data_IF_221247734290
#
_entry.id   IF_221247734290
#
_cell.length_a   1.000
_cell.length_b   1.000
_cell.length_c   1.000
_cell.angle_alpha   90.00
_cell.angle_beta   90.00
_cell.angle_gamma   90.00
#
_symmetry.space_group_name_H-M   'P 1'
#
loop_
_entity.id
_entity.type
_entity.pdbx_description
1 polymer ?
#
# COMPACT_ATOMS: atom_id res chain seq x y z
N UNK A 1 -2.83 2.73 8.40
CA UNK A 1 -0.82 2.08 8.43
C UNK A 1 -0.74 1.29 9.05
N UNK A 2 -0.83 0.42 10.32
CA UNK A 2 -0.29 -0.58 10.56
C UNK A 2 -0.07 -2.01 9.59
N UNK A 3 -1.45 -2.23 9.24
CA UNK A 3 -1.79 -3.13 7.90
C UNK A 3 -0.82 -3.02 6.92
N UNK A 4 -0.39 -2.04 6.33
CA UNK A 4 0.12 -1.86 5.07
C UNK A 4 2.09 -2.04 6.17
N UNK A 5 2.32 -1.25 6.84
CA UNK A 5 4.20 -1.63 7.26
C UNK A 5 3.89 -3.09 7.72
N UNK A 6 2.79 -3.84 8.08
CA UNK A 6 3.14 -5.18 8.66
C UNK A 6 2.68 -6.03 7.06
N UNK A 7 2.17 -5.67 6.07
CA UNK A 7 2.23 -6.51 4.76
C UNK A 7 3.57 -6.38 4.37
N UNK A 8 3.96 -5.12 3.98
CA UNK A 8 5.19 -4.34 3.25
C UNK A 8 5.97 -5.32 3.70
N UNK A 9 6.61 -5.43 4.86
CA UNK A 9 7.76 -5.83 5.99
C UNK A 9 7.73 -7.47 5.57
N UNK A 10 6.56 -8.07 5.36
CA UNK A 10 6.59 -9.34 5.06
C UNK A 10 6.54 -9.83 3.71
N UNK A 11 6.12 -8.90 2.48
CA UNK A 11 6.49 -8.85 0.84
C UNK A 11 7.99 -8.74 0.88
N UNK A 12 8.69 -7.63 1.88
CA UNK A 12 9.62 -7.75 1.30
C UNK A 12 10.52 -8.93 2.14
N UNK A 13 10.56 -8.81 3.18
CA UNK A 13 11.57 -10.43 3.78
C UNK A 13 11.50 -11.44 2.80
N UNK A 14 10.11 -11.85 2.21
CA UNK A 14 9.92 -13.31 1.70
C UNK A 14 10.32 -13.36 0.48
N UNK A 15 9.78 -12.00 -0.40
CA UNK A 15 10.95 -11.62 -1.52
C UNK A 15 12.03 -11.61 -1.85
N UNK A 16 13.05 -11.18 -0.70
CA UNK A 16 14.70 -11.53 -0.37
C UNK A 16 14.26 -13.67 -0.53
N UNK A 17 14.10 -14.08 0.87
CA UNK A 17 13.61 -15.30 0.94
C UNK A 17 13.36 -16.42 -0.27
N UNK A 18 12.17 -16.08 -1.11
CA UNK A 18 12.35 -16.89 -2.00
C UNK A 18 12.99 -16.38 -3.69
N UNK A 19 14.06 -15.39 -3.41
CA UNK A 19 14.63 -14.86 -4.91
C UNK A 19 13.78 -14.06 -5.86
N UNK A 20 12.65 -13.53 -5.31
CA UNK A 20 12.07 -12.45 -5.99
C UNK A 20 12.79 -11.10 -6.31
N UNK A 21 12.59 -10.92 -7.67
CA UNK A 21 13.02 -9.26 -7.97
C UNK A 21 11.56 -8.76 -7.76
N UNK A 22 11.52 -7.81 -6.88
CA UNK A 22 10.44 -6.45 -6.77
C UNK A 22 10.82 -5.69 -7.91
N UNK A 23 9.68 -5.39 -9.04
CA UNK A 23 10.07 -4.08 -9.64
C UNK A 23 9.02 -2.97 -9.00
N UNK A 24 7.68 -3.10 -8.44
CA UNK A 24 6.94 -2.25 -7.72
C UNK A 24 5.84 -3.06 -7.08
N UNK A 25 5.43 -2.71 -5.78
CA UNK A 25 4.82 -2.82 -5.16
C UNK A 25 3.38 -1.41 -4.89
N UNK A 26 2.12 -2.11 -4.88
CA UNK A 26 1.11 -0.46 -5.03
C UNK A 26 0.41 -1.55 -3.56
N UNK A 27 0.16 -0.62 -2.48
CA UNK A 27 -0.91 -1.34 -1.29
C UNK A 27 -2.22 -0.61 -1.10
N UNK A 28 -3.09 -0.90 -2.37
CA UNK A 28 -4.59 -0.01 -2.22
C UNK A 28 -5.17 -0.67 -0.62
N UNK A 29 -6.59 0.42 -0.55
CA UNK A 29 -7.32 -0.07 0.49
C UNK A 29 -7.77 -1.30 0.40
N UNK A 30 -8.55 -1.97 -0.96
CA UNK A 30 -8.92 -3.19 -0.58
C UNK A 30 -8.64 -4.32 -1.85
N UNK A 31 -7.22 -4.13 -2.21
CA UNK A 31 -6.21 -4.90 -3.27
C UNK A 31 -5.18 -4.38 -3.11
N UNK A 32 -4.21 -5.10 -3.96
CA UNK A 32 -2.51 -4.83 -3.92
C UNK A 32 -2.35 -5.23 -5.09
N UNK A 33 -1.32 -4.54 -6.07
CA UNK A 33 -0.65 -4.77 -6.96
C UNK A 33 0.57 -4.92 -7.11
N UNK A 34 1.65 -5.89 -7.56
CA UNK A 34 2.10 -5.95 -7.27
C UNK A 34 3.56 -6.28 -8.91
N UNK A 35 4.26 -5.81 -8.93
CA UNK A 35 5.13 -6.02 -10.43
C UNK A 35 6.69 -6.97 -9.97
N UNK A 36 6.31 -8.13 -10.32
CA UNK A 36 7.75 -8.67 -9.60
C UNK A 36 7.97 -9.88 -10.73
N UNK A 37 8.90 -10.43 -10.93
CA UNK A 37 10.06 -11.50 -11.70
C UNK A 37 10.43 -12.55 -10.43
N UNK A 38 9.98 -13.72 -11.21
CA UNK A 38 10.61 -14.88 -10.03
C UNK A 38 11.55 -16.31 -10.96
N UNK A 39 11.96 -16.82 -10.61
CA UNK A 39 13.04 -17.08 -11.49
C UNK A 39 12.34 -18.75 -12.35
N UNK A 40 11.22 -19.04 -11.79
CA UNK A 40 10.19 -20.29 -12.01
C UNK A 40 8.47 -19.58 -11.36
N UNK A 41 7.95 -20.58 -11.85
CA UNK A 41 6.38 -20.54 -11.54
C UNK A 41 6.23 -20.95 -10.04
N UNK A 42 7.04 -22.04 -9.60
CA UNK A 42 6.68 -22.90 -8.69
C UNK A 42 7.30 -21.77 -7.44
N UNK A 43 8.50 -21.20 -7.17
CA UNK A 43 8.62 -20.00 -6.82
C UNK A 43 8.17 -18.47 -6.52
N UNK A 44 7.34 -18.31 -7.73
CA UNK A 44 6.06 -17.40 -7.74
C UNK A 44 5.13 -17.56 -6.87
N UNK A 45 4.19 -19.00 -6.96
CA UNK A 45 3.66 -19.52 -6.50
C UNK A 45 3.64 -19.54 -4.67
N UNK A 46 5.08 -20.24 -4.40
CA UNK A 46 5.17 -20.27 -3.21
C UNK A 46 5.47 -19.46 -2.49
N UNK A 47 6.37 -18.16 -3.09
CA UNK A 47 6.09 -16.53 -2.80
C UNK A 47 4.63 -15.87 -2.25
N UNK A 48 3.97 -16.12 -2.99
CA UNK A 48 2.34 -15.18 -3.54
C UNK A 48 1.75 -16.02 -1.89
N UNK A 49 1.33 -17.38 -1.85
CA UNK A 49 1.44 -17.98 -1.23
C UNK A 49 1.50 -18.06 0.49
N UNK A 50 2.85 -18.08 0.08
CA UNK A 50 3.31 -17.68 1.80
C UNK A 50 3.39 -16.35 2.39
N UNK A 51 3.44 -15.41 1.55
CA UNK A 51 2.71 -13.77 1.72
C UNK A 51 1.04 -13.48 2.65
N UNK A 52 0.56 -14.18 1.68
CA UNK A 52 -1.37 -14.82 2.25
C UNK A 52 -1.51 -15.19 3.44
N UNK A 53 -0.35 -16.09 3.38
CA UNK A 53 -1.18 -16.88 4.72
C UNK A 53 -0.25 -15.82 6.12
N UNK A 54 0.58 -15.74 5.50
CA UNK A 54 1.82 -15.27 6.70
C UNK A 54 0.92 -13.81 7.08
N UNK A 55 0.29 -13.23 6.28
CA UNK A 55 -0.38 -11.81 6.40
C UNK A 55 -1.55 -12.37 6.93
N UNK A 56 -2.32 -12.93 6.80
CA UNK A 56 -3.54 -13.45 7.04
C UNK A 56 -3.35 -13.56 8.61
N UNK A 57 -2.66 -14.88 8.92
CA UNK A 57 -2.53 -14.85 10.39
C UNK A 57 -2.25 -13.78 11.29
N UNK A 58 -1.17 -12.56 10.63
CA UNK A 58 -0.84 -11.44 11.51
C UNK A 58 -2.28 -10.78 11.80
N UNK A 59 -2.85 -10.31 10.87
CA UNK A 59 -4.41 -10.02 10.61
C UNK A 59 -5.10 -10.13 11.22
N UNK A 60 -5.62 -11.22 11.02
CA UNK A 60 -6.42 -11.74 12.18
C UNK A 60 -6.45 -12.59 13.39
N UNK A 61 -5.00 -12.67 13.77
CA UNK A 61 -4.81 -12.37 15.55
C UNK A 61 -4.89 -11.02 15.78
N UNK A 62 -4.52 -9.65 14.72
CA UNK A 62 -4.95 -8.32 15.59
C UNK A 62 -6.06 -8.17 15.62
N UNK A 63 -6.89 -8.35 14.89
CA UNK A 63 -8.43 -7.70 14.68
C UNK A 63 -9.30 -9.02 15.62
N UNK A 64 -8.65 -10.27 15.89
CA UNK A 64 -9.86 -11.24 16.78
C UNK A 64 -10.62 -11.83 15.47
N UNK A 65 -10.03 -11.75 14.38
CA UNK A 65 -10.69 -12.69 13.09
C UNK A 65 -10.41 -14.18 13.07
N UNK A 66 -11.10 -14.88 12.07
CA UNK A 66 -10.94 -16.18 11.51
C UNK A 66 -11.48 -16.12 9.96
N UNK A 67 -10.87 -17.25 9.69
CA UNK A 67 -10.98 -17.19 7.91
C UNK A 67 -10.03 -16.55 6.92
N UNK A 68 -10.62 -16.50 5.74
CA UNK A 68 -9.64 -15.95 4.75
C UNK A 68 -10.16 -14.68 4.70
N UNK A 69 -9.12 -13.92 4.12
CA UNK A 69 -8.73 -12.50 4.06
C UNK A 69 -8.88 -11.99 2.38
N UNK A 70 -7.86 -12.21 1.93
CA UNK A 70 -7.86 -12.08 0.72
C UNK A 70 -9.16 -13.51 -0.15
N UNK A 71 -9.42 -13.31 -1.33
CA UNK A 71 -10.72 -13.61 -2.24
C UNK A 71 -9.35 -14.90 -2.77
N UNK A 72 -10.06 -16.10 -3.36
CA UNK A 72 -9.36 -17.44 -3.46
C UNK A 72 -8.79 -16.80 -5.00
N UNK A 73 -7.47 -17.64 -4.75
CA UNK A 73 -7.05 -17.08 -6.51
C UNK A 73 -6.46 -15.31 -6.44
N UNK A 74 -5.25 -15.50 -7.23
CA UNK A 74 -4.92 -14.20 -7.46
C UNK A 74 -4.65 -13.97 -8.87
N UNK A 75 -5.25 -12.81 -9.77
CA UNK A 75 -5.12 -12.10 -10.81
C UNK A 75 -2.89 -12.07 -11.07
N UNK A 76 -2.95 -12.63 -12.07
CA UNK A 76 -1.18 -12.87 -13.06
C UNK A 76 -1.64 -12.61 -14.16
N UNK A 77 -1.05 -11.44 -14.40
CA UNK A 77 -0.18 -11.49 -16.67
C UNK A 77 0.83 -10.92 -16.64
N UNK A 78 1.68 -12.45 -17.39
CA UNK A 78 3.10 -12.04 -17.70
C UNK A 78 3.50 -10.71 -18.37
N UNK A 79 3.83 -9.74 -18.16
CA UNK A 79 4.55 -8.77 -18.97
C UNK A 79 6.18 -9.02 -19.70
N UNK A 80 5.54 -9.47 -21.52
CA UNK A 80 6.57 -9.62 -22.02
C UNK A 80 7.17 -8.50 -23.09
N UNK A 81 8.23 -8.05 -23.07
CA UNK A 81 8.95 -6.83 -24.14
C UNK A 81 8.65 -5.68 -23.17
N UNK A 82 9.50 -4.72 -23.25
CA UNK A 82 9.59 -3.13 -22.77
C UNK A 82 8.91 -2.36 -22.91
N UNK A 83 7.48 -2.69 -23.87
CA UNK A 83 6.50 -1.74 -24.41
C UNK A 83 5.40 -2.02 -22.86
N UNK A 84 4.94 -3.53 -22.47
CA UNK A 84 4.13 -3.94 -21.87
C UNK A 84 4.64 -3.75 -20.53
N UNK A 85 6.07 -3.93 -20.33
CA UNK A 85 6.22 -3.80 -18.58
C UNK A 85 6.22 -2.62 -18.57
N UNK A 86 6.53 -1.42 -19.74
CA UNK A 86 6.79 -0.06 -18.99
C UNK A 86 5.23 0.31 -18.89
N UNK A 87 3.81 -0.17 -19.42
CA UNK A 87 2.71 -0.18 -19.35
C UNK A 87 2.18 -0.66 -18.36
N UNK A 88 2.87 -1.84 -17.51
CA UNK A 88 2.47 -2.33 -16.30
C UNK A 88 2.89 -1.21 -14.88
N UNK A 89 4.40 -0.83 -15.05
CA UNK A 89 4.86 0.41 -14.50
C UNK A 89 3.88 1.11 -13.83
N UNK A 90 3.48 2.20 -14.96
CA UNK A 90 2.82 3.05 -15.38
C UNK A 90 1.34 3.16 -14.47
N UNK A 91 0.70 1.86 -14.63
CA UNK A 91 -0.30 1.06 -14.36
C UNK A 91 -0.73 1.04 -13.10
N UNK A 92 0.68 0.65 -12.00
CA UNK A 92 0.60 0.05 -10.82
C UNK A 92 0.95 0.86 -10.33
N UNK A 93 2.13 2.51 -10.37
CA UNK A 93 2.07 3.90 -9.81
C UNK A 93 0.88 4.53 -9.50
N UNK A 94 0.15 4.74 -10.84
CA UNK A 94 -1.02 5.15 -11.35
C UNK A 94 -2.33 4.83 -10.85
N UNK A 95 -2.64 3.71 -10.02
CA UNK A 95 -3.79 3.17 -9.82
C UNK A 95 -3.89 4.35 -8.37
N UNK A 96 -3.30 4.79 -7.66
CA UNK A 96 -3.75 5.54 -6.52
C UNK A 96 -4.41 6.70 -6.88
N UNK A 97 -4.02 7.35 -8.49
CA UNK A 97 -4.39 8.57 -8.85
C UNK A 97 -5.75 8.03 -9.29
N UNK A 98 -5.56 7.02 -10.46
CA UNK A 98 -7.28 6.64 -10.95
C UNK A 98 -8.20 6.34 -10.01
N UNK A 99 -7.88 6.06 -8.54
CA UNK A 99 -8.91 6.05 -7.77
C UNK A 99 -8.51 7.10 -6.61
N UNK A 100 -8.22 8.50 -7.34
CA UNK A 100 -8.35 10.03 -6.27
C UNK A 100 -7.93 9.94 -5.24
N UNK A 101 -6.99 8.45 -4.61
CA UNK A 101 -6.30 8.77 -3.69
C UNK A 101 -5.39 9.84 -3.23
N UNK A 102 -4.73 10.43 -4.20
CA UNK A 102 -3.59 11.60 -4.61
C UNK A 102 -3.97 12.32 -5.85
N UNK A 103 -2.74 13.14 -5.91
CA UNK A 103 -3.07 14.22 -7.61
C UNK A 103 -1.92 13.64 -8.09
N UNK A 104 -1.26 13.20 -8.15
CA UNK A 104 0.16 12.49 -8.59
C UNK A 104 0.52 11.04 -7.97
N UNK A 105 1.54 10.09 -8.64
CA UNK A 105 1.82 8.88 -7.99
C UNK A 105 2.78 9.34 -6.65
N UNK A 106 3.34 10.03 -7.36
CA UNK A 106 4.50 9.96 -6.13
C UNK A 106 3.74 11.00 -4.42
N UNK A 107 2.51 11.38 -4.94
CA UNK A 107 2.17 11.93 -3.24
C UNK A 107 1.24 10.43 -2.74
N UNK A 108 1.05 9.25 -3.03
CA UNK A 108 0.80 8.28 -2.09
C UNK A 108 2.08 7.55 -1.84
N UNK A 109 2.11 7.20 -0.36
CA UNK A 109 2.93 6.54 0.41
C UNK A 109 3.49 4.97 0.09
N UNK A 110 2.14 4.55 -0.32
CA UNK A 110 1.84 3.02 -0.33
C UNK A 110 2.04 2.15 -1.73
N UNK A 111 2.33 3.03 -2.78
CA UNK A 111 2.79 2.74 -3.92
C UNK A 111 4.44 2.58 -4.01
N UNK A 112 5.07 3.00 -2.52
CA UNK A 112 6.50 3.55 -2.58
C UNK A 112 7.17 3.87 -3.51
N UNK A 113 6.68 4.76 -3.94
CA UNK A 113 7.42 5.37 -5.56
C UNK A 113 8.17 6.77 -4.79
N UNK A 114 7.68 7.53 -3.98
CA UNK A 114 8.25 8.63 -3.62
C UNK A 114 9.45 7.97 -3.07
N UNK A 115 9.61 6.78 -2.63
CA UNK A 115 11.06 6.20 -1.98
C UNK A 115 12.10 6.36 -3.08
N UNK A 116 11.96 6.20 -4.40
CA UNK A 116 12.53 5.92 -5.50
C UNK A 116 14.40 6.96 -5.07
N UNK A 117 14.34 8.20 -4.83
CA UNK A 117 15.39 9.59 -5.02
C UNK A 117 14.82 10.07 -3.09
N UNK A 118 13.94 9.60 -2.34
CA UNK A 118 14.20 10.29 -0.80
C UNK A 118 13.74 8.99 -0.28
N UNK A 119 14.63 9.60 1.00
CA UNK A 119 14.76 8.39 2.36
C UNK A 119 13.51 8.72 2.98
N UNK A 120 13.02 9.61 2.88
CA UNK A 120 12.27 10.13 4.14
C UNK A 120 11.36 11.81 3.25
N UNK A 121 10.19 10.86 2.52
CA UNK A 121 9.72 11.40 1.39
C UNK A 121 7.93 12.20 2.11
N UNK A 122 7.90 11.42 3.41
CA UNK A 122 6.47 11.69 4.27
C UNK A 122 7.37 12.54 5.77
N UNK A 123 8.76 13.19 5.97
CA UNK A 123 8.92 13.58 7.00
C UNK A 123 10.39 13.72 7.06
N UNK A 124 10.69 14.52 8.01
CA UNK A 124 11.96 15.26 8.04
C UNK A 124 13.65 13.99 8.21
N UNK A 125 14.42 14.30 7.98
CA UNK A 125 15.42 13.24 8.13
C UNK A 125 15.93 13.00 9.51
N UNK A 126 16.05 12.00 9.95
CA UNK A 126 16.50 11.68 11.42
C UNK A 126 17.45 11.72 11.22
N UNK A 127 18.19 12.70 12.18
CA UNK A 127 19.39 13.19 12.75
C UNK A 127 19.59 12.49 14.01
N UNK A 128 20.46 11.34 13.98
CA UNK A 128 20.18 10.38 15.05
C UNK A 128 21.21 11.16 16.61
N UNK A 129 21.99 12.30 16.39
CA UNK A 129 22.68 12.99 17.79
C UNK A 129 21.55 13.86 18.21
N UNK A 130 20.26 13.83 17.61
CA UNK A 130 18.78 15.16 17.60
C UNK A 130 17.83 14.34 18.35
N UNK A 131 18.01 13.27 17.68
CA UNK A 131 16.71 12.43 17.71
C UNK A 131 16.69 11.89 19.03
N UNK A 132 15.45 11.58 19.93
CA UNK A 132 14.88 11.51 21.19
C UNK A 132 15.45 9.78 21.38
N UNK A 133 15.58 9.48 22.87
CA UNK A 133 15.86 8.38 23.06
C UNK A 133 15.13 7.17 22.74
N UNK A 134 13.89 7.01 22.45
CA UNK A 134 12.72 6.28 21.74
C UNK A 134 12.66 6.05 21.10
N UNK A 135 12.93 7.19 20.01
CA UNK A 135 13.54 7.03 18.55
C UNK A 135 14.80 6.70 18.31
N UNK A 136 15.88 6.28 18.74
CA UNK A 136 17.19 5.91 18.45
C UNK A 136 16.98 4.23 18.78
N UNK A 137 16.26 3.92 20.09
CA UNK A 137 15.78 2.96 20.13
C UNK A 137 14.74 2.07 19.47
N UNK A 138 14.03 2.57 18.72
CA UNK A 138 13.04 2.35 17.83
C UNK A 138 13.73 2.29 16.45
N UNK A 139 14.42 2.74 16.07
CA UNK A 139 15.32 2.25 14.96
C UNK A 139 16.65 1.15 15.41
N UNK A 140 17.42 1.27 16.47
CA UNK A 140 18.08 -0.02 16.58
C UNK A 140 17.41 -1.43 16.60
N UNK A 141 16.00 -1.19 17.10
CA UNK A 141 15.04 -2.81 16.90
C UNK A 141 14.57 -3.02 15.85
N UNK A 142 14.51 -1.76 14.77
CA UNK A 142 14.14 -2.26 13.85
C UNK A 142 15.49 -2.69 12.67
N UNK A 143 16.41 -2.39 12.62
CA UNK A 143 17.41 -2.69 12.02
C UNK A 143 17.66 -4.32 12.56
N UNK A 144 17.90 -4.54 14.07
CA UNK A 144 17.99 -6.09 14.33
C UNK A 144 16.99 -7.17 14.07
N UNK A 145 16.08 -6.18 13.84
CA UNK A 145 14.85 -7.58 13.36
C UNK A 145 15.02 -7.60 11.62
N UNK A 146 15.15 -6.50 10.82
CA UNK A 146 15.51 -7.02 9.87
C UNK A 146 17.02 -7.54 9.34
N UNK A 147 18.14 -7.55 10.25
CA UNK A 147 19.15 -8.12 10.02
C UNK A 147 18.93 -9.80 10.52
N UNK A 148 17.56 -10.28 10.87
CA UNK A 148 17.38 -11.06 11.55
C UNK A 148 16.27 -11.84 10.39
N UNK A 149 15.88 -11.31 9.16
CA UNK A 149 15.44 -11.65 8.14
C UNK A 149 13.90 -11.72 9.00
N UNK A 150 13.40 -10.65 10.04
CA UNK A 150 12.15 -10.96 10.83
C UNK A 150 11.32 -9.44 10.01
N UNK A 151 9.49 -9.67 9.76
CA UNK A 151 8.82 -8.74 9.60
C UNK A 151 8.46 -8.15 10.43
N UNK A 152 8.00 -7.05 10.45
CA UNK A 152 7.48 -6.15 11.59
C UNK A 152 6.31 -6.60 11.92
N UNK A 153 5.64 -7.08 13.15
CA UNK A 153 4.22 -7.85 13.85
C UNK A 153 3.40 -5.91 13.98
N UNK A 154 2.39 -6.61 13.95
CA UNK A 154 1.65 -5.66 14.85
C UNK A 154 2.11 -4.91 16.31
N UNK A 155 2.38 -6.38 17.43
CA UNK A 155 2.41 -6.14 18.29
C UNK A 155 4.11 -5.24 18.92
N UNK A 156 5.28 -5.52 18.03
CA UNK A 156 6.27 -4.48 17.45
C UNK A 156 5.99 -3.07 17.13
N UNK A 157 5.09 -2.85 15.84
CA UNK A 157 4.69 -1.90 15.28
C UNK A 157 4.04 -0.51 16.59
N UNK A 158 3.53 -1.53 17.07
CA UNK A 158 2.42 -0.34 18.46
C UNK A 158 3.00 -0.24 19.60
N UNK A 159 4.43 -0.77 19.96
CA UNK A 159 5.48 -0.96 21.01
C UNK A 159 6.08 0.27 20.80
N UNK A 160 6.33 0.27 19.53
CA UNK A 160 7.27 1.23 19.18
C UNK A 160 6.74 2.64 19.05
N UNK A 161 5.67 2.54 18.09
CA UNK A 161 4.93 4.07 17.89
C UNK A 161 4.25 4.31 19.65
N UNK A 162 3.88 3.73 19.98
CA UNK A 162 3.41 3.91 21.85
C UNK A 162 4.28 5.13 22.30
N UNK A 163 5.61 5.15 22.04
CA UNK A 163 7.06 6.12 22.91
C UNK A 163 7.23 7.38 21.75
N UNK A 164 6.39 7.35 20.93
CA UNK A 164 6.94 8.46 19.57
C UNK A 164 5.83 9.47 19.63
N UNK A 165 6.23 10.59 19.57
CA UNK A 165 5.28 11.53 18.94
C UNK A 165 4.91 11.42 17.73
N UNK A 166 3.99 12.27 16.94
CA UNK A 166 3.39 12.23 15.51
C UNK A 166 4.80 12.62 14.42
N UNK A 167 5.56 13.25 14.61
CA UNK A 167 6.40 13.22 14.01
C UNK A 167 7.71 12.54 14.06
N UNK A 168 8.27 11.76 15.16
CA UNK A 168 8.67 10.43 15.07
C UNK A 168 8.01 9.42 14.53
N UNK A 169 6.74 8.79 14.91
CA UNK A 169 6.05 7.82 13.93
C UNK A 169 6.02 8.14 12.29
N UNK A 170 6.15 9.55 12.13
CA UNK A 170 6.17 9.12 10.54
C UNK A 170 7.81 9.24 10.11
N UNK A 171 8.61 9.44 11.01
CA UNK A 171 10.23 9.19 10.62
C UNK A 171 10.52 8.00 10.72
N UNK A 172 9.65 7.19 11.76
CA UNK A 172 10.28 5.77 11.75
C UNK A 172 9.35 4.54 10.35
N UNK A 173 8.11 5.70 10.57
CA UNK A 173 7.33 5.11 9.07
C UNK A 173 8.72 4.70 7.92
N UNK A 174 8.78 5.98 7.40
CA UNK A 174 9.77 6.03 6.69
C UNK A 174 10.81 5.17 6.50
N UNK A 175 11.53 5.12 7.69
CA UNK A 175 12.70 4.55 7.67
C UNK A 175 12.48 3.27 7.81
N UNK A 176 11.77 2.34 8.15
CA UNK A 176 10.99 0.95 8.08
C UNK A 176 10.78 0.72 6.83
N UNK A 177 10.37 1.66 5.77
CA UNK A 177 9.97 1.19 4.45
C UNK A 177 11.39 1.23 3.62
N UNK A 178 12.16 2.17 3.84
CA UNK A 178 13.38 2.37 3.48
C UNK A 178 14.82 0.78 3.69
N UNK A 179 14.67 0.69 5.14
CA UNK A 179 15.29 0.09 5.73
C UNK A 179 14.73 -1.65 5.28
N UNK A 180 13.35 -1.80 4.80
CA UNK A 180 12.74 -3.52 4.44
C UNK A 180 13.10 -3.20 2.55
N UNK A 181 12.99 -2.24 2.21
CA UNK A 181 12.76 -2.12 0.87
C UNK A 181 13.49 -3.15 0.26
N UNK A 182 12.83 -4.04 -1.20
CA UNK A 182 13.23 -5.09 -1.67
C UNK A 182 13.08 -4.24 -3.60
N UNK A 183 12.23 -3.34 -3.29
CA UNK A 183 12.22 -2.63 -4.58
C UNK A 183 13.44 -1.94 -5.44
N UNK A 184 13.63 -2.49 -6.92
CA UNK A 184 14.44 -2.26 -7.77
C UNK A 184 14.43 -1.15 -8.31
N UNK A 185 14.82 0.38 -8.03
CA UNK A 185 14.15 1.64 -8.33
C UNK A 185 14.97 1.77 -9.75
N UNK A 186 16.63 1.03 -9.68
CA UNK A 186 17.79 1.02 -10.93
C UNK A 186 16.85 0.94 -11.89
N UNK A 187 16.23 -0.67 -11.65
CA UNK A 187 15.97 -1.05 -12.84
C UNK A 187 14.40 -0.64 -13.12
N UNK A 188 14.03 -0.21 -12.79
CA UNK A 188 12.21 0.79 -13.17
C UNK A 188 12.91 2.17 -13.80
N UNK A 189 14.04 2.57 -13.56
CA UNK A 189 14.34 4.07 -13.94
C UNK A 189 15.11 3.72 -15.24
N UNK A 190 15.50 2.37 -15.52
CA UNK A 190 16.78 2.15 -16.84
C UNK A 190 15.24 1.62 -17.79
N UNK A 191 14.21 1.12 -17.59
CA UNK A 191 13.30 1.08 -18.58
C UNK A 191 12.86 2.40 -18.98
N UNK A 192 12.88 2.98 -18.79
CA UNK A 192 12.65 4.72 -19.10
C UNK A 192 14.02 5.31 -19.80
N UNK A 193 14.96 4.80 -19.48
CA UNK A 193 16.31 6.00 -19.71
C UNK A 193 16.47 6.44 -18.50
N UNK A 194 15.89 6.72 -17.67
CA UNK A 194 16.02 7.43 -16.76
C UNK A 194 15.07 7.63 -15.68
N UNK A 195 15.15 8.41 -14.09
CA UNK A 195 14.11 8.73 -13.35
C UNK A 195 13.26 9.46 -14.04
N UNK A 196 13.53 10.84 -13.97
CA UNK A 196 12.55 11.91 -14.60
C UNK A 196 11.72 11.43 -15.71
N UNK A 197 12.41 10.67 -16.53
CA UNK A 197 11.59 10.10 -17.75
C UNK A 197 10.48 9.38 -16.89
N UNK A 198 10.84 8.21 -16.45
CA UNK A 198 10.25 7.40 -15.84
C UNK A 198 8.46 8.21 -15.07
N UNK A 199 9.00 9.28 -14.46
CA UNK A 199 7.82 9.69 -13.51
C UNK A 199 7.15 10.70 -14.33
N UNK A 200 7.24 11.47 -15.55
CA UNK A 200 7.09 12.21 -16.52
C UNK A 200 5.97 11.35 -17.18
N UNK A 201 6.58 9.52 -17.45
CA UNK A 201 5.94 8.67 -18.23
C UNK A 201 4.25 8.68 -17.27
N UNK A 202 4.54 8.29 -15.88
CA UNK A 202 3.86 7.75 -15.19
C UNK A 202 2.97 8.78 -15.10
N UNK A 203 3.00 10.26 -14.58
CA UNK A 203 2.32 11.51 -14.46
C UNK A 203 1.45 11.59 -15.60
N UNK A 204 1.85 11.69 -17.02
CA UNK A 204 1.51 11.95 -18.37
C UNK A 204 0.29 10.67 -18.16
N UNK A 205 -0.09 9.70 -18.12
CA UNK A 205 -0.86 8.38 -18.47
C UNK A 205 -1.99 9.20 -17.49
N UNK A 206 -3.27 9.60 -18.64
CA UNK A 206 -4.60 9.58 -18.20
C UNK A 206 -5.50 8.04 -18.48
N UNK A 207 -4.89 7.20 -17.60
CA UNK A 207 -6.26 6.07 -17.19
C UNK A 207 -7.26 5.46 -18.36
N UNK A 208 -6.98 6.03 -19.51
CA UNK A 208 -7.59 5.69 -20.91
C UNK A 208 -6.98 4.49 -21.48
N UNK A 209 -5.11 4.49 -21.24
CA UNK A 209 -4.74 4.08 -22.19
C UNK A 209 -4.27 2.66 -21.61
N UNK A 210 -4.99 2.09 -20.89
CA UNK A 210 -4.51 0.90 -19.73
C UNK A 210 -5.69 -0.47 -20.32
N UNK A 211 -6.42 -0.97 -21.77
CA UNK A 211 -6.61 -1.83 -22.02
C UNK A 211 -6.28 -3.39 -21.39
N UNK A 212 -5.90 -3.17 -19.59
CA UNK A 212 -5.64 -4.37 -18.98
C UNK A 212 -6.96 -4.84 -18.93
N UNK A 213 -7.44 -5.61 -19.60
CA UNK A 213 -7.99 -6.47 -19.06
C UNK A 213 -8.08 -7.43 -17.78
N UNK A 214 -8.11 -6.98 -17.05
CA UNK A 214 -7.98 -7.14 -15.74
C UNK A 214 -9.70 -7.87 -15.16
N UNK A 215 -9.85 -9.05 -15.25
CA UNK A 215 -11.21 -9.65 -15.18
C UNK A 215 -10.81 -9.42 -13.28
N UNK A 216 -11.53 -8.24 -12.56
CA UNK A 216 -11.52 -7.95 -11.51
C UNK A 216 -12.67 -8.47 -11.13
N UNK A 217 -12.94 -9.73 -10.42
CA UNK A 217 -13.86 -10.12 -9.73
C UNK A 217 -13.82 -9.56 -7.79
N UNK A 218 -14.16 -8.08 -7.86
CA UNK A 218 -14.80 -7.29 -6.80
C UNK A 218 -15.42 -6.19 -7.31
N UNK A 219 -15.93 -5.42 -6.31
CA UNK A 219 -16.95 -4.13 -6.53
C UNK A 219 -16.51 -3.19 -7.95
N UNK A 220 -17.57 -3.22 -8.49
CA UNK A 220 -16.74 -2.07 -10.02
C UNK A 220 -16.68 -1.05 -9.62
N UNK A 221 -15.51 -0.59 -10.84
CA UNK A 221 -15.16 1.17 -10.20
C UNK A 221 -16.12 2.06 -10.03
N UNK A 222 -16.77 1.52 -10.45
CA UNK A 222 -18.02 2.84 -10.95
C UNK A 222 -18.66 2.65 -9.22
N UNK A 223 -19.30 1.99 -8.89
CA UNK A 223 -19.85 2.02 -7.19
C UNK A 223 -18.46 3.06 -6.37
N UNK A 224 -16.94 2.80 -6.39
CA UNK A 224 -16.33 3.65 -5.86
C UNK A 224 -15.67 5.24 -6.04
N UNK A 225 -16.31 4.92 -7.71
CA UNK A 225 -16.49 6.51 -8.33
C UNK A 225 -17.73 7.63 -8.15
N UNK A 226 -18.31 6.23 -7.23
CA UNK A 226 -19.49 7.17 -7.08
C UNK A 226 -19.64 7.29 -5.02
N UNK A 227 -18.90 7.00 -4.50
CA UNK A 227 -18.24 7.11 -2.95
C UNK A 227 -17.59 8.26 -3.19
N UNK A 228 -16.80 8.27 -4.31
CA UNK A 228 -15.62 9.06 -3.86
C UNK A 228 -16.56 10.63 -4.46
N UNK A 229 -17.48 10.85 -5.50
CA UNK A 229 -17.82 11.96 -5.62
C UNK A 229 -18.99 12.42 -4.64
N UNK A 230 -19.32 11.56 -4.39
CA UNK A 230 -20.06 12.10 -2.84
C UNK A 230 -19.90 12.82 -1.69
N UNK A 231 -18.34 12.04 -1.47
CA UNK A 231 -17.51 12.30 -0.26
C UNK A 231 -17.38 13.60 -0.88
N UNK A 232 -16.87 14.27 -2.12
CA UNK A 232 -16.42 15.26 -2.66
C UNK A 232 -17.23 16.37 -2.53
N UNK A 233 -18.56 15.94 -2.46
CA UNK A 233 -20.07 16.99 -2.51
C UNK A 233 -20.38 16.82 -0.83
N UNK A 234 -20.03 16.27 -0.16
CA UNK A 234 -19.94 16.49 1.23
C UNK A 234 -18.73 17.72 1.85
N UNK A 235 -17.92 18.30 0.93
CA UNK A 235 -16.69 18.90 1.34
C UNK A 235 -15.64 18.63 1.53
N UNK A 236 -15.19 17.18 1.52
CA UNK A 236 -13.87 16.90 1.39
C UNK A 236 -13.20 16.74 0.45
N UNK A 237 -11.63 17.27 0.35
CA UNK A 237 -11.21 17.58 -0.32
C UNK A 237 -10.06 16.19 -0.64
N UNK A 238 -10.03 15.66 -0.07
CA UNK A 238 -9.43 14.32 -0.48
C UNK A 238 -10.27 12.62 0.01
N UNK A 239 -10.71 12.15 -0.89
CA UNK A 239 -11.22 10.80 0.17
C UNK A 239 -10.64 10.08 0.98
N UNK A 240 -9.03 10.39 1.15
CA UNK A 240 -8.45 9.95 2.52
C UNK A 240 -8.34 10.32 3.57
N UNK A 241 -9.22 11.87 3.42
CA UNK A 241 -9.99 12.31 4.94
C UNK A 241 -10.83 11.88 5.24
N UNK A 242 -11.53 11.09 5.38
CA UNK A 242 -12.76 10.26 5.57
C UNK A 242 -12.55 9.33 6.62
N UNK A 243 -11.25 8.59 6.24
CA UNK A 243 -10.41 7.36 7.01
C UNK A 243 -9.87 8.51 8.74
N UNK A 244 -9.76 9.94 8.44
CA UNK A 244 -9.15 10.42 9.68
C UNK A 244 -10.26 11.03 10.79
N UNK A 245 -12.04 11.00 9.90
CA UNK A 245 -13.38 11.00 10.46
C UNK A 245 -13.61 10.78 11.99
N UNK A 246 -14.43 10.84 12.96
CA UNK A 246 -14.45 10.25 13.92
C UNK A 246 -15.70 9.63 13.45
N UNK A 247 -15.97 8.53 14.36
CA UNK A 247 -16.76 7.32 14.36
C UNK A 247 -18.28 7.20 14.07
N UNK A 248 -19.24 8.76 14.77
CA UNK A 248 -20.23 9.37 14.73
C UNK A 248 -20.68 9.48 13.13
N UNK A 249 -19.87 10.43 12.94
CA UNK A 249 -19.63 11.20 11.42
C UNK A 249 -19.78 10.19 10.28
N UNK A 250 -18.46 9.16 10.47
CA UNK A 250 -18.57 8.12 9.44
C UNK A 250 -20.05 7.13 9.76
N UNK A 251 -20.34 7.16 10.49
CA UNK A 251 -22.04 6.14 10.58
C UNK A 251 -22.78 7.65 10.11
N UNK A 252 -22.98 8.33 10.26
CA UNK A 252 -24.17 9.44 9.58
C UNK A 252 -23.75 9.51 7.84
N UNK A 253 -22.19 9.55 7.51
CA UNK A 253 -21.84 9.49 5.91
C UNK A 253 -22.47 8.20 5.59
N UNK A 254 -21.95 7.09 6.34
CA UNK A 254 -22.88 5.71 5.91
C UNK A 254 -24.47 5.46 5.43
N UNK A 255 -24.75 6.29 6.44
CA UNK A 255 -26.68 6.40 6.46
C UNK A 255 -26.89 6.73 4.92
N UNK A 256 -26.19 8.04 4.76
CA UNK A 256 -26.34 9.11 3.54
C UNK A 256 -25.91 8.45 2.47
N UNK A 257 -25.00 7.87 2.10
CA UNK A 257 -24.35 7.11 1.01
C UNK A 257 -25.46 5.80 0.61
N UNK A 258 -25.86 5.23 1.80
CA UNK A 258 -26.69 3.85 1.31
C UNK A 258 -28.08 4.82 0.52
N UNK A 259 -28.65 6.29 0.72
CA UNK A 259 -29.67 6.18 0.48
C UNK A 259 -29.12 7.23 -1.20
N UNK A 260 -27.85 7.62 -1.35
CA UNK A 260 -27.73 8.18 -2.39
C UNK A 260 -26.55 7.69 -3.20
N UNK A 261 -26.13 6.45 -3.72
CA UNK A 261 -25.15 5.90 -3.99
C UNK A 261 -25.67 4.36 -4.36
N UNK A 262 -25.04 4.02 -5.28
CA UNK A 262 -25.53 2.24 -5.88
C UNK A 262 -24.85 1.40 -5.32
N UNK A 263 -23.78 1.74 -4.39
CA UNK A 263 -22.44 1.10 -3.57
C UNK A 263 -23.64 0.26 -2.10
N UNK A 264 -23.29 -1.10 -2.29
CA UNK A 264 -23.67 -2.14 -1.18
C UNK A 264 -23.11 -1.51 0.29
N UNK A 265 -24.26 -2.02 1.47
CA UNK A 265 -23.23 -1.53 2.70
C UNK A 265 -22.05 -2.18 3.20
N UNK A 266 -21.86 -3.31 2.60
CA UNK A 266 -20.42 -3.76 2.64
C UNK A 266 -19.54 -2.72 1.92
N UNK A 267 -19.40 -2.34 0.47
CA UNK A 267 -18.75 -1.48 0.49
C UNK A 267 -18.40 -0.24 0.50
N UNK A 268 -19.42 0.41 1.03
CA UNK A 268 -19.54 1.78 2.12
C UNK A 268 -18.97 1.16 3.10
N UNK A 269 -19.27 0.68 3.90
CA UNK A 269 -18.32 -0.02 5.20
C UNK A 269 -16.80 0.25 5.45
N UNK A 270 -16.76 -0.81 4.21
CA UNK A 270 -15.26 -0.66 3.27
C UNK A 270 -14.49 0.68 2.90
N UNK A 271 -15.20 1.38 2.86
CA UNK A 271 -14.28 3.16 2.14
C UNK A 271 -14.36 3.23 3.23
N UNK A 272 -15.41 3.38 4.22
CA UNK A 272 -15.62 4.48 5.51
C UNK A 272 -14.85 3.74 6.70
N UNK A 273 -13.53 2.57 6.52
CA UNK A 273 -12.79 1.83 7.08
C UNK A 273 -13.88 1.75 8.39
N UNK A 274 -15.10 1.60 8.48
CA UNK A 274 -15.94 0.95 9.59
C UNK A 274 -15.83 -0.27 10.11
N UNK A 275 -15.25 -0.56 11.49
CA UNK A 275 -15.59 -1.85 11.74
C UNK A 275 -16.41 -2.54 12.04
N UNK A 276 -16.68 -3.93 12.22
CA UNK A 276 -17.67 -4.57 12.15
C UNK A 276 -18.49 -4.30 13.64
N UNK A 277 -17.66 -3.67 14.19
CA UNK A 277 -18.85 -3.76 15.87
C UNK A 277 -19.08 -2.37 15.52
N UNK A 278 -19.39 -1.73 14.92
CA UNK A 278 -19.72 0.01 14.77
C UNK A 278 -21.28 -0.34 14.64
N UNK A 279 -21.75 -1.36 14.86
CA UNK A 279 -23.55 -1.59 14.43
C UNK A 279 -24.58 -1.28 15.99
#
# INVERSE_FOLDING_TARGET
MEDYLVYYTIFSVLAIKYGIMVYGLCLMIDHIHSLISAADRKSFCSFIRHVSLLFVKEYNKEHGRSGPLFQEGFGSAPKIGLKRIRTAIAYLFNNPVERFLCSRAQEYRWNFLPYAQCRNPYSEPVRLRQASRALRKAIKEVDGARERGQHMTYTMIRRLFSTLDKQEKNQLTDYIIVRYSAIRYDLLAACYGGHDNMLTAINSNTGSEYEINETICGPSDTEFRELHRYVHAEGFENAGDVINVDGNRKLHLMEKMQKHTSASVYQIRKFLHLKARDS
#
